data_IF_899707184288
#
_entry.id   IF_899707184288
#
_cell.length_a   1.000
_cell.length_b   1.000
_cell.length_c   1.000
_cell.angle_alpha   90.00
_cell.angle_beta   90.00
_cell.angle_gamma   90.00
#
_symmetry.space_group_name_H-M   'P 1'
#
loop_
_entity.id
_entity.type
_entity.pdbx_description
1 polymer ?
#
# COMPACT_ATOMS: atom_id res chain seq x y z
N UNK A 1 -11.64 7.52 24.77
CA UNK A 1 -12.21 8.64 24.93
C UNK A 1 -11.67 9.76 24.04
N UNK A 2 -12.28 10.45 22.69
CA UNK A 2 -12.10 11.36 21.49
C UNK A 2 -11.19 11.65 22.11
N UNK A 3 -9.71 12.17 21.58
CA UNK A 3 -8.73 13.21 22.34
C UNK A 3 -9.63 14.46 22.11
N UNK A 4 -9.39 15.64 23.12
CA UNK A 4 -10.11 17.32 22.52
C UNK A 4 -9.35 17.98 21.39
N UNK A 5 -9.55 18.41 20.51
CA UNK A 5 -8.96 19.18 19.25
C UNK A 5 -8.37 20.25 19.59
N UNK A 6 -7.82 20.89 21.00
CA UNK A 6 -7.72 21.58 21.30
C UNK A 6 -5.74 21.18 21.50
N UNK A 7 -5.47 19.93 21.51
CA UNK A 7 -4.11 19.28 22.19
C UNK A 7 -3.61 19.14 20.76
N UNK A 8 -4.26 19.15 19.52
CA UNK A 8 -3.56 18.43 18.68
C UNK A 8 -2.70 19.42 18.14
N UNK A 9 -1.25 18.79 18.01
CA UNK A 9 -0.26 19.79 17.00
C UNK A 9 -0.49 19.50 15.86
N UNK A 10 -1.17 20.31 14.45
CA UNK A 10 -1.32 20.29 13.35
C UNK A 10 0.40 20.65 12.69
N UNK A 11 0.25 20.14 10.91
CA UNK A 11 1.46 20.28 10.52
C UNK A 11 2.87 19.80 11.07
N UNK A 12 2.61 19.24 12.06
CA UNK A 12 4.32 18.71 12.78
C UNK A 12 4.10 17.36 13.08
N UNK A 13 5.57 16.77 13.63
CA UNK A 13 5.53 15.77 14.27
C UNK A 13 4.68 15.69 15.78
N UNK A 14 3.51 15.15 15.92
CA UNK A 14 2.90 15.59 17.25
C UNK A 14 2.82 14.76 17.72
N UNK A 15 4.13 13.90 19.16
CA UNK A 15 3.91 12.63 19.66
C UNK A 15 4.83 11.40 18.52
N UNK A 16 3.79 10.34 19.04
CA UNK A 16 4.29 9.34 17.68
C UNK A 16 3.39 9.34 16.39
N UNK A 17 2.61 10.53 16.07
CA UNK A 17 1.90 10.79 14.90
C UNK A 17 2.39 11.88 13.90
N UNK A 18 2.59 11.49 13.07
CA UNK A 18 3.36 12.49 11.91
C UNK A 18 1.77 13.17 11.35
N UNK A 19 1.75 14.43 11.47
CA UNK A 19 0.53 15.06 11.04
C UNK A 19 1.06 15.93 9.96
N UNK A 20 2.14 16.07 9.75
CA UNK A 20 2.33 17.41 8.52
C UNK A 20 2.49 16.63 6.94
N UNK A 21 1.16 17.36 6.28
CA UNK A 21 1.17 16.69 4.80
C UNK A 21 2.29 16.22 4.09
N UNK A 22 2.56 15.53 2.73
CA UNK A 22 2.88 15.69 1.86
C UNK A 22 3.25 16.88 0.66
N UNK A 23 2.15 17.09 1.08
CA UNK A 23 1.90 18.64 0.06
C UNK A 23 1.85 19.72 0.76
N UNK A 24 2.72 19.96 2.04
CA UNK A 24 2.90 20.90 2.66
C UNK A 24 1.81 21.53 3.56
N UNK A 25 2.37 22.65 4.11
CA UNK A 25 0.90 22.80 5.33
C UNK A 25 -0.35 23.29 5.14
N UNK A 26 -1.02 22.46 5.33
CA UNK A 26 -2.56 22.66 5.35
C UNK A 26 -3.16 23.55 6.43
N UNK A 27 -4.31 24.17 5.53
CA UNK A 27 -5.06 25.24 6.82
C UNK A 27 -5.47 24.51 7.84
N UNK A 28 -5.74 25.62 8.84
CA UNK A 28 -6.97 24.62 10.32
C UNK A 28 -7.68 25.94 10.21
N UNK A 29 -9.02 25.22 10.20
CA UNK A 29 -9.95 26.13 10.31
C UNK A 29 -10.93 25.75 11.46
N UNK A 30 -11.04 26.67 12.49
CA UNK A 30 -11.96 25.90 13.70
C UNK A 30 -11.47 25.19 14.13
N UNK A 31 -10.29 24.75 14.42
CA UNK A 31 -9.48 23.97 15.09
C UNK A 31 -9.71 22.63 14.20
N UNK A 32 -10.05 22.78 13.14
CA UNK A 32 -10.02 21.70 12.35
C UNK A 32 -9.26 21.50 11.43
N UNK A 33 -8.60 20.41 10.87
CA UNK A 33 -7.78 20.18 9.14
C UNK A 33 -8.80 20.87 8.11
N UNK A 34 -8.32 21.55 7.18
CA UNK A 34 -9.45 21.49 5.60
C UNK A 34 -8.34 20.57 4.42
N UNK A 35 -8.83 19.50 3.78
CA UNK A 35 -8.73 18.80 2.51
C UNK A 35 -7.77 19.66 1.79
N UNK A 36 -6.89 19.45 1.44
CA UNK A 36 -5.91 19.91 0.19
C UNK A 36 -6.77 19.64 -1.15
N UNK A 37 -7.20 19.18 -0.97
CA UNK A 37 -7.61 18.80 -2.46
C UNK A 37 -9.20 19.32 -2.75
N UNK A 38 -9.82 20.08 -1.38
CA UNK A 38 -10.82 20.81 -1.87
C UNK A 38 -12.29 19.96 -0.93
N UNK A 39 -13.02 20.25 -1.29
CA UNK A 39 -14.41 19.72 -0.11
C UNK A 39 -14.88 18.66 -0.70
N UNK A 40 -14.99 17.39 -0.20
CA UNK A 40 -15.57 16.26 -0.26
C UNK A 40 -17.31 15.82 0.46
N UNK A 41 -17.08 17.09 0.87
CA UNK A 41 -19.18 17.31 1.07
C UNK A 41 -19.36 16.40 2.61
N UNK A 42 -18.08 15.90 2.99
CA UNK A 42 -18.53 15.41 4.39
C UNK A 42 -17.35 16.22 5.20
N UNK A 43 -17.69 16.59 6.76
CA UNK A 43 -16.94 17.26 7.63
C UNK A 43 -16.65 16.03 8.72
N UNK A 44 -15.44 16.56 9.11
CA UNK A 44 -15.02 15.27 10.78
C UNK A 44 -14.01 14.50 10.25
N UNK A 45 -14.34 13.07 11.16
CA UNK A 45 -12.73 12.62 10.54
C UNK A 45 -13.46 11.08 10.03
N UNK A 46 -14.66 11.36 9.82
CA UNK A 46 -15.11 9.83 9.32
C UNK A 46 -14.72 8.54 9.98
N UNK A 47 -13.86 7.80 9.05
CA UNK A 47 -14.12 6.32 9.31
C UNK A 47 -12.56 6.69 9.29
N UNK A 48 -11.90 7.42 9.14
CA UNK A 48 -10.34 7.48 9.44
C UNK A 48 -9.69 7.35 11.20
N UNK A 49 -8.50 7.07 10.95
CA UNK A 49 -7.51 7.07 12.68
C UNK A 49 -7.46 8.60 13.03
N UNK A 50 -7.16 9.58 12.19
CA UNK A 50 -6.52 10.90 12.59
C UNK A 50 -7.39 12.22 11.53
N UNK A 51 -7.53 13.35 12.25
CA UNK A 51 -8.12 14.62 11.63
C UNK A 51 -6.23 14.53 11.05
N UNK A 52 -6.53 15.30 9.86
CA UNK A 52 -5.33 15.35 8.61
C UNK A 52 -4.68 14.49 8.15
N UNK A 53 -3.75 14.29 7.43
CA UNK A 53 -3.36 13.44 6.68
C UNK A 53 -3.10 11.80 7.41
N UNK A 54 -3.65 10.83 7.20
CA UNK A 54 -3.38 9.61 7.12
C UNK A 54 -2.46 8.95 6.37
N UNK A 55 -0.85 8.63 7.20
CA UNK A 55 -0.05 8.50 6.50
C UNK A 55 0.02 6.68 6.26
N UNK A 56 0.25 6.12 4.96
CA UNK A 56 0.03 4.71 4.67
C UNK A 56 1.21 4.34 3.67
N UNK A 57 1.27 3.14 3.92
CA UNK A 57 2.74 2.85 3.39
C UNK A 57 2.58 1.75 2.00
N UNK A 58 2.62 1.98 0.99
CA UNK A 58 1.88 0.62 -0.28
C UNK A 58 3.32 -0.25 -0.87
N UNK A 59 3.77 -1.19 -0.39
CA UNK A 59 4.84 -1.96 -1.06
C UNK A 59 4.33 -2.41 -2.30
N UNK A 60 4.81 -2.16 -3.26
CA UNK A 60 4.47 -3.02 -5.14
C UNK A 60 5.27 -4.17 -5.37
N UNK A 61 5.08 -4.97 -4.81
CA UNK A 61 5.76 -6.38 -5.09
C UNK A 61 5.89 -6.22 -6.59
N UNK A 62 6.90 -6.54 -7.69
CA UNK A 62 6.72 -7.43 -9.25
C UNK A 62 7.22 -8.15 -9.30
N UNK A 63 7.38 -8.51 -9.91
CA UNK A 63 8.42 -9.69 -11.02
C UNK A 63 8.16 -9.25 -12.59
N UNK A 64 8.81 -10.01 -13.47
CA UNK A 64 8.60 -10.39 -14.82
C UNK A 64 7.51 -11.65 -14.73
N UNK A 65 6.68 -11.73 -15.80
CA UNK A 65 5.73 -12.68 -16.09
C UNK A 65 6.63 -13.52 -16.81
N UNK A 66 6.54 -14.94 -16.85
CA UNK A 66 7.01 -16.09 -17.26
C UNK A 66 6.58 -16.95 -18.03
N UNK A 67 6.44 -17.73 -18.92
CA UNK A 67 6.02 -18.77 -19.67
C UNK A 67 7.29 -20.35 -18.67
N UNK A 68 6.70 -21.55 -19.64
CA UNK A 68 6.48 -22.35 -18.94
C UNK A 68 8.72 -22.67 -19.20
N UNK A 69 9.18 -22.07 -20.22
CA UNK A 69 10.94 -22.06 -20.57
C UNK A 69 11.32 -20.79 -19.75
N UNK A 70 10.72 -20.38 -18.96
CA UNK A 70 11.28 -19.34 -18.19
C UNK A 70 11.65 -17.85 -18.94
N UNK A 71 11.24 -17.51 -20.78
CA UNK A 71 11.46 -16.60 -20.69
C UNK A 71 10.91 -15.71 -20.43
N UNK A 72 10.80 -14.39 -20.31
CA UNK A 72 9.72 -13.15 -20.13
C UNK A 72 8.72 -12.95 -20.83
N UNK A 73 7.34 -13.06 -20.61
CA UNK A 73 6.18 -13.10 -21.52
C UNK A 73 6.29 -11.39 -22.24
N UNK A 74 5.67 -11.16 -23.00
CA UNK A 74 5.35 -10.22 -24.21
C UNK A 74 3.92 -9.67 -24.59
N UNK A 75 3.47 -8.97 -24.66
CA UNK A 75 2.31 -8.48 -25.37
C UNK A 75 2.69 -7.31 -26.30
N UNK A 76 2.60 -7.44 -27.79
CA UNK A 76 3.27 -6.69 -28.29
C UNK A 76 5.33 -6.70 -28.14
N UNK A 77 5.29 -5.98 -27.81
CA UNK A 77 6.71 -5.39 -27.63
C UNK A 77 7.05 -4.99 -26.50
N UNK A 78 6.06 -5.00 -25.58
CA UNK A 78 5.99 -4.49 -24.07
C UNK A 78 6.21 -5.96 -23.52
N UNK A 79 7.73 -5.75 -22.16
CA UNK A 79 7.34 -7.00 -21.62
C UNK A 79 5.83 -7.10 -20.21
N UNK A 80 6.01 -8.19 -19.90
CA UNK A 80 4.16 -8.31 -18.95
C UNK A 80 5.13 -8.75 -17.30
N UNK A 81 4.33 -7.60 -16.85
CA UNK A 81 4.60 -8.09 -15.13
C UNK A 81 3.95 -8.46 -14.56
N UNK A 82 4.32 -9.31 -13.51
CA UNK A 82 2.91 -9.78 -12.37
C UNK A 82 3.58 -9.06 -10.83
N UNK A 83 1.82 -8.79 -10.10
CA UNK A 83 2.55 -7.86 -9.11
C UNK A 83 1.38 -8.39 -7.88
N UNK A 84 2.16 -8.92 -7.09
CA UNK A 84 1.75 -9.35 -5.28
C UNK A 84 0.65 -8.67 -5.00
N UNK A 85 -0.67 -9.52 -5.05
CA UNK A 85 -2.02 -8.73 -4.69
C UNK A 85 -1.99 -9.61 -3.48
N UNK A 86 -3.41 -9.29 -2.28
CA UNK A 86 -4.30 -9.49 -1.71
C UNK A 86 -5.75 -9.74 -1.99
N UNK A 87 -6.40 -10.80 -1.32
CA UNK A 87 -7.83 -11.10 -1.25
C UNK A 87 -7.67 -10.86 -0.40
N UNK A 88 -8.82 -9.50 -0.03
CA UNK A 88 -9.84 -10.02 1.28
C UNK A 88 -10.89 -10.50 1.82
N UNK A 89 -11.41 -11.38 2.29
CA UNK A 89 -12.25 -11.84 2.76
C UNK A 89 -13.36 -11.11 2.23
N UNK A 90 -14.40 -11.69 1.42
CA UNK A 90 -15.73 -10.92 0.86
C UNK A 90 -15.41 -9.52 0.33
N UNK A 91 -14.17 -9.37 -0.31
CA UNK A 91 -13.60 -8.32 -1.42
C UNK A 91 -13.65 -9.11 -2.47
N UNK A 92 -14.50 -8.20 -3.87
CA UNK A 92 -14.78 -9.09 -5.19
C UNK A 92 -13.09 -8.40 -6.04
N UNK A 93 -12.61 -7.10 -5.03
CA UNK A 93 -11.25 -6.72 -5.28
C UNK A 93 -10.06 -7.18 -4.98
N UNK A 94 -9.18 -6.88 -5.46
CA UNK A 94 -7.72 -7.47 -5.31
C UNK A 94 -7.28 -6.05 -4.31
N UNK A 95 -5.95 -6.23 -3.74
CA UNK A 95 -5.23 -5.36 -3.04
C UNK A 95 -4.09 -5.11 -3.04
N UNK A 96 -3.39 -4.05 -3.13
CA UNK A 96 -2.05 -4.18 -2.92
C UNK A 96 -1.97 -4.63 -1.42
N UNK A 97 -0.48 -5.22 -0.71
CA UNK A 97 -0.22 -5.41 0.55
C UNK A 97 0.16 -4.31 1.29
N UNK A 98 -0.05 -3.10 0.96
CA UNK A 98 -0.13 -1.71 1.81
C UNK A 98 -1.31 -1.92 2.73
N UNK A 99 -0.98 -0.37 3.13
CA UNK A 99 -2.17 0.21 4.33
C UNK A 99 -1.63 0.63 5.41
N UNK A 100 -2.37 1.27 6.32
CA UNK A 100 -1.68 2.34 7.57
C UNK A 100 -0.83 0.72 8.55
N UNK A 101 0.29 1.91 9.09
CA UNK A 101 1.54 1.35 9.64
C UNK A 101 0.52 1.46 11.35
N UNK A 102 1.45 0.83 12.40
CA UNK A 102 1.28 0.70 14.20
C UNK A 102 2.33 2.25 14.42
N UNK A 103 2.10 3.15 14.95
CA UNK A 103 3.33 4.02 15.43
C UNK A 103 4.28 3.65 15.62
N UNK A 104 5.60 3.86 15.34
CA UNK A 104 6.92 3.18 15.55
C UNK A 104 6.85 1.89 14.01
N UNK A 105 6.00 1.40 13.52
CA UNK A 105 6.32 0.18 12.79
C UNK A 105 6.66 0.38 11.56
N UNK A 106 7.85 0.12 10.93
CA UNK A 106 8.10 -0.02 9.09
C UNK A 106 6.65 -0.69 8.66
N UNK A 107 6.64 -1.78 8.60
CA UNK A 107 5.43 -2.19 7.97
C UNK A 107 3.90 -2.12 8.33
N UNK A 108 3.55 -2.11 7.18
CA UNK A 108 1.81 -1.96 7.32
C UNK A 108 1.11 -3.09 7.58
N UNK A 109 0.13 -3.41 8.60
CA UNK A 109 -0.39 -4.45 9.54
C UNK A 109 -0.92 -5.05 8.37
N UNK A 110 -1.61 -4.88 7.28
CA UNK A 110 -2.08 -5.96 6.70
C UNK A 110 -0.82 -6.89 6.11
N UNK A 111 0.35 -6.37 5.72
CA UNK A 111 1.18 -6.94 5.35
C UNK A 111 1.61 -8.17 6.36
N UNK A 112 1.67 -7.65 7.76
CA UNK A 112 2.21 -8.47 8.84
C UNK A 112 1.48 -9.54 9.20
N UNK A 113 -0.15 -9.60 9.01
CA UNK A 113 -0.68 -10.76 8.67
C UNK A 113 -0.57 -12.19 7.73
N UNK A 114 -0.01 -11.36 6.53
CA UNK A 114 0.25 -12.54 5.39
C UNK A 114 1.88 -13.30 5.70
N UNK A 115 2.66 -11.99 6.04
CA UNK A 115 3.80 -12.41 6.53
C UNK A 115 4.23 -13.09 8.02
N UNK A 116 4.91 -13.78 8.25
CA UNK A 116 5.57 -14.45 9.45
C UNK A 116 6.28 -13.52 9.49
N UNK A 117 6.37 -13.77 10.96
CA UNK A 117 7.62 -12.46 12.06
C UNK A 117 8.84 -12.49 11.28
N UNK A 118 9.47 -14.09 11.01
CA UNK A 118 10.90 -13.80 10.73
C UNK A 118 11.20 -13.19 9.59
N UNK A 119 10.24 -13.05 8.48
CA UNK A 119 10.54 -12.05 7.67
C UNK A 119 10.03 -10.90 7.33
N UNK A 120 10.30 -10.16 8.62
CA UNK A 120 9.29 -8.70 8.82
C UNK A 120 11.03 -7.91 8.30
N UNK A 121 12.33 -8.48 8.65
CA UNK A 121 13.56 -7.68 8.75
C UNK A 121 13.82 -7.97 7.37
N UNK A 122 14.06 -9.38 6.71
CA UNK A 122 13.81 -9.12 5.46
C UNK A 122 13.22 -7.93 4.58
N UNK A 123 11.57 -8.34 4.65
CA UNK A 123 11.14 -7.32 3.50
C UNK A 123 11.27 -5.70 4.30
N UNK A 124 11.89 -4.89 5.55
CA UNK A 124 12.15 -4.06 5.49
C UNK A 124 13.36 -3.36 5.12
N UNK A 125 14.42 -4.65 4.48
CA UNK A 125 14.99 -4.19 3.92
C UNK A 125 14.81 -4.06 2.33
N UNK A 126 14.26 -5.08 1.99
CA UNK A 126 13.47 -4.68 0.16
C UNK A 126 12.51 -3.09 0.26
N UNK A 127 11.86 -2.86 1.70
CA UNK A 127 11.54 -1.70 1.17
C UNK A 127 12.80 -0.21 1.29
N UNK A 128 13.22 -0.56 2.07
CA UNK A 128 14.43 0.37 1.81
C UNK A 128 15.40 0.41 0.52
N UNK A 129 15.69 -0.71 -0.08
CA UNK A 129 15.87 -0.59 -1.29
C UNK A 129 15.01 -0.53 -2.66
N UNK A 130 14.00 -0.71 -2.20
CA UNK A 130 12.86 -0.15 -2.98
C UNK A 130 13.50 0.98 -4.16
N UNK A 131 12.43 1.56 -4.60
CA UNK A 131 12.54 3.03 -4.88
C UNK A 131 10.86 3.45 -4.82
N UNK A 132 10.96 4.37 -4.54
CA UNK A 132 9.85 5.05 -4.46
C UNK A 132 9.38 5.73 -6.00
N UNK A 133 7.54 5.30 -5.99
CA UNK A 133 7.56 5.76 -7.38
C UNK A 133 6.02 6.79 -7.14
N UNK A 134 5.61 6.86 -6.08
CA UNK A 134 4.92 8.01 -5.56
C UNK A 134 4.87 8.24 -4.00
N UNK A 135 4.34 9.26 -3.84
CA UNK A 135 4.51 10.40 -2.53
C UNK A 135 3.09 10.99 -2.16
N UNK A 136 2.05 11.08 -2.23
CA UNK A 136 1.33 12.37 -1.90
C UNK A 136 -0.14 11.57 -1.62
N UNK A 137 -1.08 12.61 -1.86
CA UNK A 137 -2.63 12.35 -1.74
C UNK A 137 -3.34 11.40 -2.40
N UNK A 138 -3.76 10.41 -1.76
CA UNK A 138 -4.76 9.20 -2.67
C UNK A 138 -6.22 9.43 -2.46
N UNK A 139 -6.69 9.83 -3.93
CA UNK A 139 -8.14 10.09 -3.79
C UNK A 139 -8.72 8.42 -3.53
N UNK A 140 -8.94 8.33 -2.29
CA UNK A 140 -9.97 7.14 -0.98
C UNK A 140 -10.93 7.67 -0.99
N UNK A 141 -12.04 6.70 -0.96
CA UNK A 141 -13.81 6.78 -0.28
C UNK A 141 -14.23 7.24 0.77
N UNK A 142 -12.69 7.35 1.71
CA UNK A 142 -12.85 7.63 3.30
C UNK A 142 -11.91 9.04 3.46
N UNK A 143 -12.03 9.43 2.38
CA UNK A 143 -11.71 10.69 2.95
C UNK A 143 -12.97 11.97 2.87
N UNK A 144 -12.82 12.99 3.76
CA UNK A 144 -13.72 13.71 4.28
C UNK A 144 -12.92 14.74 4.35
N UNK A 145 -13.99 16.36 4.27
CA UNK A 145 -12.91 17.84 4.91
C UNK A 145 -11.98 18.31 5.73
N UNK A 146 -12.08 16.93 6.81
CA UNK A 146 -10.65 17.07 7.64
C UNK A 146 -10.13 16.08 8.11
N UNK A 147 -10.43 14.79 7.29
CA UNK A 147 -9.17 13.64 7.35
C UNK A 147 -9.14 13.43 5.77
N UNK A 148 -7.83 13.37 5.43
CA UNK A 148 -7.55 12.17 4.16
C UNK A 148 -6.46 11.39 4.19
N UNK A 149 -5.53 10.41 2.97
CA UNK A 149 -5.02 9.01 2.95
C UNK A 149 -3.90 10.00 2.34
N UNK A 150 -2.66 9.66 2.65
CA UNK A 150 -1.49 10.00 2.21
C UNK A 150 -0.58 8.67 2.41
N UNK A 151 0.19 8.34 1.32
CA UNK A 151 0.42 7.03 1.05
C UNK A 151 1.87 7.38 -0.06
N UNK A 152 3.20 6.98 0.82
CA UNK A 152 4.46 6.36 0.13
C UNK A 152 3.96 4.88 -0.60
N UNK A 153 4.35 5.21 -2.23
CA UNK A 153 4.55 3.47 -2.57
C UNK A 153 5.98 3.67 -2.58
N UNK A 154 6.74 2.76 -2.75
CA UNK A 154 7.25 1.71 -2.91
C UNK A 154 7.47 0.39 -3.52
N UNK A 155 8.21 0.21 -5.24
CA UNK A 155 8.32 -0.50 -5.60
C UNK A 155 9.66 -1.33 -5.43
N UNK A 156 9.10 -2.34 -5.16
CA UNK A 156 10.55 -3.37 -5.37
C UNK A 156 9.97 -4.46 -6.32
N UNK A 157 10.98 -4.49 -7.23
CA UNK A 157 11.37 -5.88 -8.33
C UNK A 157 11.92 -6.71 -8.20
N UNK A 158 11.90 -7.78 -8.81
CA UNK A 158 12.50 -9.16 -8.92
C UNK A 158 12.97 -9.49 -10.25
N UNK A 159 14.01 -9.09 -10.70
CA UNK A 159 14.35 -9.28 -12.17
C UNK A 159 14.63 -11.05 -12.10
N UNK A 160 15.14 -11.45 -11.63
CA UNK A 160 15.45 -12.96 -12.12
C UNK A 160 14.73 -13.72 -11.39
N UNK A 161 14.66 -15.05 -12.42
CA UNK A 161 13.47 -16.12 -11.76
C UNK A 161 14.61 -16.91 -10.27
N UNK A 162 15.83 -16.64 -10.53
CA UNK A 162 16.85 -17.50 -9.25
C UNK A 162 16.85 -16.61 -8.27
N UNK A 163 16.10 -15.46 -8.07
CA UNK A 163 16.58 -14.51 -7.13
C UNK A 163 16.18 -15.19 -5.73
N UNK A 164 16.89 -15.02 -4.95
CA UNK A 164 16.77 -15.87 -3.18
C UNK A 164 15.88 -15.28 -2.65
N UNK A 165 15.52 -13.93 -2.52
CA UNK A 165 14.69 -13.13 -1.81
C UNK A 165 13.45 -13.00 -1.89
N UNK A 166 13.36 -13.80 -3.71
CA UNK A 166 11.28 -14.11 -4.19
C UNK A 166 11.54 -14.82 -3.95
N UNK A 167 12.26 -16.29 -3.68
CA UNK A 167 12.15 -17.52 -3.70
C UNK A 167 11.76 -17.75 -1.69
N UNK A 168 12.68 -16.67 -1.16
CA UNK A 168 12.34 -16.44 0.27
C UNK A 168 11.06 -16.12 0.35
N UNK A 169 10.45 -14.73 0.03
CA UNK A 169 9.28 -14.44 0.15
C UNK A 169 7.75 -15.09 0.01
N UNK A 170 8.33 -16.39 -1.10
CA UNK A 170 7.05 -16.91 -1.70
C UNK A 170 6.99 -18.13 -0.69
N UNK A 171 8.08 -18.86 -0.20
CA UNK A 171 8.14 -19.99 0.90
C UNK A 171 7.38 -19.10 2.01
N UNK A 172 7.93 -17.21 2.62
CA UNK A 172 7.05 -17.35 3.47
C UNK A 172 5.72 -16.99 3.85
N UNK A 173 5.13 -17.02 2.04
CA UNK A 173 3.73 -16.60 1.97
C UNK A 173 3.39 -18.00 1.92
N UNK A 174 4.16 -18.95 1.24
CA UNK A 174 3.13 -20.11 1.38
C UNK A 174 2.57 -21.19 2.57
N UNK A 175 3.15 -20.68 3.92
CA UNK A 175 3.00 -21.64 4.98
C UNK A 175 2.17 -20.29 5.93
N UNK A 176 0.49 -20.89 5.94
CA UNK A 176 -0.15 -20.25 6.69
C UNK A 176 -0.29 -20.89 8.05
N UNK A 177 -0.83 -19.69 9.06
CA UNK A 177 -0.42 -19.48 10.35
C UNK A 177 -2.06 -20.56 10.35
N UNK A 178 -2.24 -21.95 10.96
CA UNK A 178 -3.30 -22.72 11.14
C UNK A 178 -4.08 -21.87 12.04
N UNK A 179 -3.98 -21.03 12.57
CA UNK A 179 -4.78 -20.11 14.24
C UNK A 179 -5.73 -19.56 12.97
N UNK A 180 -5.38 -18.64 11.87
CA UNK A 180 -5.89 -17.49 10.71
C UNK A 180 -7.21 -18.89 10.04
N UNK A 181 -6.81 -19.68 9.83
CA UNK A 181 -7.79 -20.38 9.00
C UNK A 181 -8.90 -21.27 9.63
N UNK A 182 -8.85 -20.84 11.16
CA UNK A 182 -10.33 -21.06 12.35
C UNK A 182 -11.58 -20.05 12.23
N UNK A 183 -10.61 -18.75 12.17
CA UNK A 183 -11.61 -17.72 12.20
C UNK A 183 -12.22 -17.56 11.15
N UNK A 184 -12.24 -18.33 10.11
CA UNK A 184 -13.05 -17.32 8.68
C UNK A 184 -12.47 -16.03 8.11
N UNK A 185 -10.93 -15.39 8.51
CA UNK A 185 -10.56 -14.09 8.46
C UNK A 185 -9.75 -14.56 7.08
N UNK A 186 -9.39 -15.55 6.45
CA UNK A 186 -8.51 -15.59 5.84
C UNK A 186 -7.75 -15.01 4.60
N UNK A 187 -7.07 -14.15 5.02
CA UNK A 187 -6.22 -13.59 3.61
C UNK A 187 -5.38 -14.19 2.58
N UNK A 188 -5.63 -14.51 1.58
CA UNK A 188 -4.41 -14.86 0.36
C UNK A 188 -3.86 -13.72 -0.18
N UNK A 189 -2.86 -14.44 -0.93
CA UNK A 189 -1.76 -13.91 -1.27
C UNK A 189 -2.02 -14.35 -2.98
N UNK A 190 -1.75 -13.64 -3.96
CA UNK A 190 -1.40 -13.64 -5.56
C UNK A 190 -0.45 -13.22 -6.17
N UNK A 191 -0.03 -13.91 -7.26
CA UNK A 191 0.59 -13.01 -8.53
C UNK A 191 -0.34 -12.90 -9.69
N UNK A 192 -1.12 -11.73 -9.63
CA UNK A 192 -1.65 -11.17 -10.66
C UNK A 192 -0.95 -10.28 -11.75
N UNK A 193 -1.60 -10.71 -13.14
CA UNK A 193 -1.23 -10.31 -14.68
C UNK A 193 -0.89 -8.81 -14.35
N UNK A 194 -0.07 -7.63 -14.58
CA UNK A 194 -0.60 -6.37 -14.80
C UNK A 194 -1.10 -6.25 -15.76
N UNK A 195 -2.18 -5.65 -15.60
CA UNK A 195 -3.20 -5.22 -17.15
C UNK A 195 -4.05 -4.35 -16.94
N UNK A 196 -4.44 -3.30 -17.30
CA UNK A 196 -5.46 -2.10 -17.46
C UNK A 196 -7.15 -2.87 -16.57
N UNK A 197 -7.00 -4.42 -16.56
CA UNK A 197 -8.40 -4.83 -16.21
C UNK A 197 -8.32 -5.47 -15.16
N UNK A 198 -7.25 -5.52 -14.25
CA UNK A 198 -7.28 -6.45 -13.14
C UNK A 198 -8.06 -5.75 -12.01
N UNK A 199 -8.57 -6.58 -11.42
CA UNK A 199 -9.65 -5.56 -10.57
C UNK A 199 -9.16 -5.28 -9.11
N UNK A 200 -8.14 -4.33 -9.22
CA UNK A 200 -7.73 -3.28 -8.24
C UNK A 200 -8.05 -2.10 -7.97
N UNK A 201 -8.85 -1.51 -6.67
CA UNK A 201 -8.99 -0.63 -6.17
C UNK A 201 -8.45 0.46 -7.29
N UNK A 202 -9.55 1.82 -7.33
CA UNK A 202 -8.89 3.02 -8.42
C UNK A 202 -7.71 3.54 -7.92
N UNK A 203 -7.41 3.41 -6.79
CA UNK A 203 -6.25 4.47 -6.48
C UNK A 203 -5.24 3.25 -6.68
N UNK A 204 -5.09 2.15 -6.50
CA UNK A 204 -4.13 1.28 -6.12
C UNK A 204 -3.21 1.22 -8.25
N UNK A 205 -4.64 1.03 -8.87
CA UNK A 205 -4.34 1.10 -10.35
C UNK A 205 -3.11 2.49 -10.66
N UNK A 206 -3.93 3.69 -10.24
CA UNK A 206 -2.75 4.70 -10.82
C UNK A 206 -1.40 4.61 -10.46
N UNK A 207 -0.91 3.81 -9.04
CA UNK A 207 -0.06 3.44 -8.31
C UNK A 207 0.79 2.70 -9.33
N UNK A 208 0.14 1.39 -10.01
CA UNK A 208 0.66 0.43 -10.46
C UNK A 208 0.81 0.50 -12.00
N UNK A 209 0.30 1.63 -12.40
CA UNK A 209 0.50 2.53 -13.52
C UNK A 209 1.66 3.17 -13.99
N UNK A 210 2.11 3.87 -12.39
CA UNK A 210 3.16 4.40 -12.36
C UNK A 210 4.39 3.35 -12.46
N UNK A 211 4.57 1.72 -11.91
CA UNK A 211 5.39 0.91 -11.53
C UNK A 211 5.43 0.40 -12.72
N UNK A 212 4.56 0.32 -13.86
CA UNK A 212 4.53 -0.13 -15.17
C UNK A 212 5.57 0.55 -16.21
N UNK A 213 5.08 1.99 -15.83
CA UNK A 213 6.07 2.78 -16.80
C UNK A 213 7.51 2.62 -16.59
N UNK A 214 8.09 2.72 -15.12
CA UNK A 214 9.00 2.58 -14.53
C UNK A 214 9.80 1.53 -15.29
N UNK A 215 8.99 0.12 -15.52
CA UNK A 215 10.00 -0.99 -16.19
C UNK A 215 9.93 -1.29 -17.26
N UNK A 216 9.03 -0.11 -18.53
CA UNK A 216 8.36 -0.01 -19.99
C UNK A 216 7.30 -1.54 -19.93
N UNK A 217 6.73 -1.46 -19.17
CA UNK A 217 6.25 -3.14 -18.81
C UNK A 217 4.56 -2.30 -20.14
N UNK A 218 4.04 -3.31 -19.96
CA UNK A 218 2.09 -3.49 -20.22
C UNK A 218 1.31 -3.30 -19.24
N UNK A 219 0.69 -2.12 -19.70
CA UNK A 219 -0.31 -2.17 -18.70
C UNK A 219 -1.59 -1.87 -19.46
#
# INVERSE_FOLDING_TARGET
>A
MAEPLSKISYNVVDGPTDRRSFHGAYVVEDGLPLNPMGRTGLRGRGSLSWFGPNHTLQPVVTRWKRNQGGAICRKSVRKMLEVLVMKLPHSEHWALPGGSREPGEMLPRKLKRVLRQEFWVPFETLLVQGTEVYKGYVDDPRNTDNAWIETVAISIHFQGQNDVELKSLEENLRTHDPKESTRGLQMSTEWQVVDRRIPLYANHKTILQKVASLFGAHF
#
